data_IF_841770266214
#
_entry.id   IF_841770266214
#
_cell.length_a   1.000
_cell.length_b   1.000
_cell.length_c   1.000
_cell.angle_alpha   90.00
_cell.angle_beta   90.00
_cell.angle_gamma   90.00
#
_symmetry.space_group_name_H-M   'P 1'
#
loop_
_entity.id
_entity.type
_entity.pdbx_description
1 polymer ?
#
# COMPACT_ATOMS: atom_id res chain seq x y z
N UNK A 1 11.21 -47.16 23.61
CA UNK A 1 11.38 -47.51 22.38
C UNK A 1 10.25 -47.55 21.62
N UNK A 2 9.70 -46.87 21.07
CA UNK A 2 10.04 -45.74 19.86
C UNK A 2 8.87 -44.69 20.33
N UNK A 3 9.89 -43.30 20.53
CA UNK A 3 8.62 -42.22 20.75
C UNK A 3 8.85 -41.15 19.49
N UNK A 4 7.78 -40.64 19.17
CA UNK A 4 7.43 -39.18 18.86
C UNK A 4 7.00 -39.12 18.06
N UNK A 5 6.44 -38.65 16.96
CA UNK A 5 5.84 -37.31 16.81
C UNK A 5 4.27 -37.24 16.11
N UNK A 6 3.26 -37.18 17.02
CA UNK A 6 2.33 -36.51 16.44
C UNK A 6 2.44 -35.44 16.22
N UNK A 7 2.32 -34.96 14.72
CA UNK A 7 2.31 -33.67 14.04
C UNK A 7 0.68 -33.25 13.72
N UNK A 8 0.55 -32.37 14.91
CA UNK A 8 -0.73 -31.78 15.05
C UNK A 8 -0.85 -31.00 14.09
N UNK A 9 -2.17 -31.85 13.65
CA UNK A 9 -3.16 -30.89 12.69
C UNK A 9 -3.97 -30.25 13.35
N UNK A 10 -3.67 -28.85 13.67
CA UNK A 10 -4.25 -27.93 14.20
C UNK A 10 -4.75 -26.69 13.48
N UNK A 11 -4.43 -27.26 11.83
CA UNK A 11 -4.69 -26.29 10.98
C UNK A 11 -6.24 -25.72 9.93
N UNK A 12 -6.76 -27.08 10.50
CA UNK A 12 -8.56 -27.13 9.47
C UNK A 12 -9.16 -26.34 10.47
N UNK A 13 -9.15 -25.59 11.47
CA UNK A 13 -10.45 -24.71 12.06
C UNK A 13 -10.62 -23.16 12.02
N UNK A 14 -9.40 -22.53 11.85
CA UNK A 14 -9.81 -20.91 12.27
C UNK A 14 -10.10 -20.77 10.52
N UNK A 15 -11.64 -19.61 10.40
CA UNK A 15 -11.32 -18.88 9.29
C UNK A 15 -10.80 -18.04 8.80
N UNK A 16 -10.32 -17.53 7.44
CA UNK A 16 -9.54 -16.58 7.02
C UNK A 16 -9.39 -16.00 7.54
N UNK A 17 -7.78 -15.04 8.05
CA UNK A 17 -8.04 -13.69 8.27
C UNK A 17 -8.60 -12.43 7.29
N UNK A 18 -9.42 -11.72 7.85
CA UNK A 18 -10.01 -10.36 7.03
C UNK A 18 -8.71 -9.08 7.75
N UNK A 19 -7.92 -8.67 6.96
CA UNK A 19 -7.04 -7.88 7.27
C UNK A 19 -7.16 -6.20 7.10
N UNK A 20 -7.49 -5.22 7.45
CA UNK A 20 -7.60 -4.24 7.27
C UNK A 20 -6.32 -3.20 7.31
N UNK A 21 -5.91 -3.30 5.68
CA UNK A 21 -4.43 -2.45 5.50
C UNK A 21 -4.79 -0.71 5.43
N UNK A 22 -4.05 -0.44 6.35
CA UNK A 22 -4.33 1.49 6.30
C UNK A 22 -3.24 2.21 5.94
N UNK A 23 -3.85 2.87 4.62
CA UNK A 23 -2.53 3.77 4.18
C UNK A 23 -3.55 4.73 3.11
N UNK A 24 -3.69 5.44 4.51
CA UNK A 24 -4.90 6.78 4.05
C UNK A 24 -4.38 8.17 3.93
N UNK A 25 -2.72 8.06 3.25
CA UNK A 25 -1.55 9.47 3.22
C UNK A 25 -1.52 9.89 1.57
N UNK A 26 -0.58 9.96 1.44
CA UNK A 26 -0.43 10.05 0.14
C UNK A 26 -0.24 9.23 -0.94
N UNK A 27 -0.07 9.53 -3.21
CA UNK A 27 -0.17 8.43 -4.00
C UNK A 27 1.38 7.63 -3.63
N UNK A 28 2.01 8.42 -3.61
CA UNK A 28 3.26 7.79 -3.55
C UNK A 28 3.59 6.51 -2.44
N UNK A 29 3.11 7.40 -1.07
CA UNK A 29 3.44 6.58 0.11
C UNK A 29 2.17 5.13 -0.37
N UNK A 30 1.19 5.02 -0.81
CA UNK A 30 0.24 3.98 -1.39
C UNK A 30 1.13 2.94 -2.02
N UNK A 31 1.17 3.25 -3.26
CA UNK A 31 2.61 2.68 -4.05
C UNK A 31 3.39 1.85 -3.24
N UNK A 32 4.16 2.56 -2.60
CA UNK A 32 4.77 1.40 -1.57
C UNK A 32 4.77 0.81 -0.51
N UNK A 33 3.07 0.82 -0.40
CA UNK A 33 2.55 0.02 0.61
C UNK A 33 2.04 -1.62 -0.27
N UNK A 34 2.09 -1.38 -1.79
CA UNK A 34 1.77 -2.51 -2.76
C UNK A 34 2.63 -3.74 -2.39
N UNK A 35 4.02 -3.39 -2.24
CA UNK A 35 4.64 -4.89 -2.22
C UNK A 35 4.69 -5.68 -0.80
N UNK A 36 4.13 -4.83 0.10
CA UNK A 36 3.60 -5.60 1.97
C UNK A 36 2.20 -5.73 1.11
N UNK A 37 0.92 -5.74 0.44
CA UNK A 37 0.08 -6.22 0.08
C UNK A 37 0.17 -7.24 -0.63
N UNK A 38 1.05 -7.43 -1.36
CA UNK A 38 1.44 -8.81 -2.27
C UNK A 38 2.40 -9.92 -1.29
N UNK A 39 2.91 -8.86 -0.28
CA UNK A 39 3.79 -10.12 0.99
C UNK A 39 2.58 -10.67 1.58
N UNK A 40 1.46 -9.99 1.86
CA UNK A 40 0.36 -10.59 2.38
C UNK A 40 -0.44 -11.70 2.09
N UNK A 41 -0.87 -11.56 0.68
CA UNK A 41 -1.28 -12.77 0.29
C UNK A 41 -0.80 -13.41 -0.76
N UNK A 42 1.02 -13.46 -0.82
CA UNK A 42 1.84 -14.33 -1.07
C UNK A 42 2.09 -15.54 0.20
N UNK A 43 2.10 -14.96 1.91
CA UNK A 43 2.19 -15.60 2.93
C UNK A 43 0.73 -16.22 3.44
N UNK A 44 -0.37 -15.80 2.89
CA UNK A 44 -1.85 -16.08 3.41
C UNK A 44 -2.57 -15.68 1.83
N UNK A 45 -2.61 -16.79 0.96
CA UNK A 45 -3.66 -16.67 0.41
C UNK A 45 -5.20 -16.54 -0.04
N UNK A 46 -5.82 -17.47 1.17
CA UNK A 46 -6.89 -17.32 1.99
C UNK A 46 -7.48 -16.10 2.79
N UNK A 47 -6.48 -15.19 2.74
CA UNK A 47 -6.65 -14.26 3.91
C UNK A 47 -7.74 -13.03 2.65
N UNK A 48 -8.58 -12.17 3.17
CA UNK A 48 -9.42 -11.25 2.46
C UNK A 48 -8.12 -10.21 2.97
N UNK A 49 -8.18 -9.03 2.24
CA UNK A 49 -7.33 -7.59 2.29
C UNK A 49 -7.97 -6.42 1.93
N UNK A 50 -8.84 -5.79 3.26
CA UNK A 50 -9.31 -4.91 3.00
C UNK A 50 -8.48 -3.61 3.23
N UNK A 51 -8.21 -2.55 2.66
CA UNK A 51 -7.36 -1.39 2.38
C UNK A 51 -8.52 -0.21 2.92
N UNK A 52 -8.11 0.70 3.25
CA UNK A 52 -8.62 2.09 3.96
C UNK A 52 -7.54 3.20 3.09
N UNK A 53 -8.12 3.89 2.39
CA UNK A 53 -7.62 4.76 1.44
C UNK A 53 -8.42 6.45 1.37
N UNK A 54 -7.89 7.18 1.05
CA UNK A 54 -8.70 8.07 0.43
C UNK A 54 -9.51 7.75 -0.90
N UNK A 55 -10.08 9.00 -1.27
CA UNK A 55 -11.07 8.80 -2.42
C UNK A 55 -10.09 8.79 -3.76
N UNK A 56 -9.13 9.76 -3.76
CA UNK A 56 -8.24 10.27 -4.48
C UNK A 56 -7.70 8.75 -5.21
N UNK A 57 -7.02 8.03 -4.33
CA UNK A 57 -6.10 7.05 -4.21
C UNK A 57 -6.99 5.53 -4.93
N UNK A 58 -7.93 5.63 -4.20
CA UNK A 58 -9.26 4.32 -4.42
C UNK A 58 -9.22 3.71 -5.80
N UNK A 59 -9.12 4.93 -7.04
CA UNK A 59 -8.81 3.89 -8.26
C UNK A 59 -7.75 3.13 -8.24
N UNK A 60 -6.97 3.73 -7.89
CA UNK A 60 -5.52 2.63 -7.99
C UNK A 60 -5.99 1.55 -6.90
N UNK A 61 -5.90 1.57 -5.90
CA UNK A 61 -6.66 0.59 -4.98
C UNK A 61 -7.33 -0.87 -5.56
N UNK A 62 -8.36 -0.39 -6.42
CA UNK A 62 -9.41 -1.32 -7.19
C UNK A 62 -7.56 -1.97 -8.02
N UNK A 63 -7.10 -1.24 -8.61
CA UNK A 63 -6.45 -1.91 -10.00
C UNK A 63 -5.38 -2.77 -8.80
N UNK A 64 -5.30 -2.95 -7.66
CA UNK A 64 -3.83 -3.43 -6.73
C UNK A 64 -4.52 -5.08 -7.13
N UNK A 65 -3.90 -6.02 -7.21
CA UNK A 65 -4.08 -7.62 -7.26
C UNK A 65 -4.59 -8.02 -6.34
N UNK A 66 -3.85 -7.42 -5.06
CA UNK A 66 -3.50 -7.96 -3.09
C UNK A 66 -4.78 -7.41 -2.99
N UNK A 67 -5.43 -6.97 -3.38
CA UNK A 67 -6.85 -5.84 -2.59
C UNK A 67 -8.10 -6.79 -2.87
N UNK A 68 -8.81 -7.15 -2.34
CA UNK A 68 -9.82 -7.72 -2.26
C UNK A 68 -11.36 -6.48 -1.77
N UNK A 69 -11.02 -5.51 -0.74
CA UNK A 69 -12.00 -4.75 -0.69
C UNK A 69 -11.51 -3.58 -0.80
N UNK A 70 -11.89 -1.88 -0.95
CA UNK A 70 -11.50 -0.88 -0.65
C UNK A 70 -12.95 0.00 -0.06
N UNK A 71 -12.00 0.18 1.25
CA UNK A 71 -13.18 1.04 2.22
C UNK A 71 -12.26 2.50 2.35
N UNK A 72 -13.10 3.35 1.81
CA UNK A 72 -12.79 5.26 2.06
C UNK A 72 -13.03 5.66 2.86
N UNK A 73 -11.38 6.00 3.59
CA UNK A 73 -11.44 7.59 4.49
C UNK A 73 -12.32 8.85 4.27
N UNK A 74 -13.07 8.77 4.75
CA UNK A 74 -13.13 10.77 4.88
C UNK A 74 -12.55 11.26 5.06
N UNK A 75 -11.44 11.06 5.79
CA UNK A 75 -10.16 11.87 6.13
C UNK A 75 -10.52 12.43 7.36
N UNK A 76 -9.13 13.52 8.19
CA UNK A 76 -9.62 14.16 9.38
C UNK A 76 -10.66 15.12 9.56
N UNK A 77 -10.95 15.92 8.49
CA UNK A 77 -11.59 17.18 8.54
C UNK A 77 -13.12 16.92 8.07
N UNK A 78 -13.51 15.73 7.71
CA UNK A 78 -14.74 15.06 7.74
C UNK A 78 -15.64 15.40 8.90
N UNK A 79 -16.83 15.54 8.79
CA UNK A 79 -17.93 15.71 9.87
C UNK A 79 -17.67 14.36 10.59
N UNK A 80 -18.70 14.81 11.94
CA UNK A 80 -19.11 13.45 12.81
C UNK A 80 -19.81 12.83 12.37
N UNK A 81 -20.80 12.79 10.84
CA UNK A 81 -21.33 11.50 10.91
C UNK A 81 -20.83 10.98 9.89
N UNK A 82 -19.67 11.24 8.86
CA UNK A 82 -18.56 10.45 8.23
C UNK A 82 -17.68 9.79 9.00
N UNK A 83 -17.05 9.94 10.17
CA UNK A 83 -16.66 9.04 10.90
C UNK A 83 -17.47 8.42 11.59
N UNK A 84 -18.66 9.06 12.03
CA UNK A 84 -19.66 7.59 12.97
C UNK A 84 -20.32 6.40 11.57
N UNK A 85 -19.72 6.67 10.56
CA UNK A 85 -20.25 5.44 9.09
C UNK A 85 -19.20 5.06 9.16
N UNK A 86 -17.77 5.19 8.76
CA UNK A 86 -16.53 4.65 8.99
C UNK A 86 -16.73 3.74 10.04
N UNK A 87 -16.79 4.12 11.46
CA UNK A 87 -16.48 3.39 12.68
C UNK A 87 -17.88 1.99 12.51
N UNK A 88 -18.92 2.48 11.60
CA UNK A 88 -19.94 1.57 12.01
C UNK A 88 -19.69 0.48 10.91
N UNK A 89 -19.19 1.43 9.61
CA UNK A 89 -18.42 0.09 8.72
C UNK A 89 -17.66 -0.68 9.10
N UNK A 90 -16.50 -0.25 9.91
CA UNK A 90 -15.32 -1.05 10.69
C UNK A 90 -15.64 -2.28 11.56
N UNK A 91 -16.70 -1.51 12.22
CA UNK A 91 -17.42 -2.81 13.11
C UNK A 91 -18.11 -3.83 12.61
N UNK A 92 -18.87 -3.76 11.77
CA UNK A 92 -19.42 -4.64 11.05
C UNK A 92 -18.39 -5.56 9.94
N UNK A 93 -17.81 -4.92 9.19
CA UNK A 93 -16.92 -5.94 8.79
C UNK A 93 -16.26 -6.91 9.75
N UNK A 94 -15.70 -6.93 10.66
CA UNK A 94 -15.79 -8.18 11.94
C UNK A 94 -13.39 -7.87 11.57
N UNK A 95 -12.97 -7.19 11.00
CA UNK A 95 -11.80 -7.62 11.01
C UNK A 95 -10.52 -8.55 12.34
N UNK A 96 -10.00 -8.98 11.76
CA UNK A 96 -8.98 -9.87 12.27
C UNK A 96 -7.80 -9.59 12.92
N UNK A 97 -7.42 -8.80 11.87
CA UNK A 97 -6.11 -7.68 12.04
C UNK A 97 -6.03 -6.45 11.45
N UNK A 98 -5.57 -5.43 11.71
CA UNK A 98 -5.20 -4.03 11.10
C UNK A 98 -3.68 -4.08 11.04
N UNK A 99 -3.47 -3.80 9.63
CA UNK A 99 -1.77 -3.71 9.84
C UNK A 99 -1.86 -1.80 8.73
N UNK A 100 -1.13 -1.34 9.95
CA UNK A 100 -1.19 0.36 9.67
C UNK A 100 0.27 1.06 9.19
N UNK A 101 0.31 0.94 8.09
CA UNK A 101 1.75 1.54 7.51
C UNK A 101 1.78 2.73 7.33
N UNK A 102 0.58 4.00 7.56
CA UNK A 102 0.42 4.94 7.96
C UNK A 102 0.02 5.46 9.62
N UNK A 103 0.64 6.20 10.66
CA UNK A 103 0.30 5.62 11.77
C UNK A 103 -0.47 7.01 12.54
N UNK A 104 -1.75 7.48 12.19
CA UNK A 104 -2.24 8.62 13.19
C UNK A 104 -3.16 8.19 14.32
N UNK A 105 -3.28 8.25 15.38
CA UNK A 105 -3.97 9.15 16.85
C UNK A 105 -5.81 9.00 16.08
N UNK A 106 -5.99 9.26 15.06
CA UNK A 106 -7.36 9.22 14.86
C UNK A 106 -7.25 7.47 14.32
N UNK A 107 -6.96 7.18 13.32
CA UNK A 107 -6.73 5.95 13.14
C UNK A 107 -6.31 4.95 13.93
N UNK A 108 -5.28 4.63 14.94
CA UNK A 108 -5.63 4.14 16.05
C UNK A 108 -6.84 4.06 16.73
N UNK A 109 -7.05 5.19 17.36
CA UNK A 109 -8.71 5.01 17.84
C UNK A 109 -9.87 4.53 17.19
N UNK A 110 -9.98 4.42 15.36
CA UNK A 110 -10.85 3.81 14.96
C UNK A 110 -10.66 1.95 15.16
N UNK A 111 -9.53 1.51 15.08
CA UNK A 111 -8.95 0.51 15.20
C UNK A 111 -9.35 -0.10 16.56
N UNK A 112 -9.43 0.21 17.50
CA UNK A 112 -9.52 0.13 18.76
C UNK A 112 -10.88 0.44 19.43
N UNK A 113 -11.51 1.06 18.49
CA UNK A 113 -13.19 1.37 18.86
C UNK A 113 -13.88 0.12 17.77
N UNK A 114 -13.37 -0.30 16.98
CA UNK A 114 -14.05 -1.18 15.82
C UNK A 114 -13.89 -2.38 16.61
N UNK A 115 -13.22 -2.66 17.72
CA UNK A 115 -12.91 -4.19 18.53
C UNK A 115 -11.98 -4.70 17.31
N UNK A 116 -10.94 -4.29 16.29
CA UNK A 116 -10.00 -4.97 15.67
C UNK A 116 -9.08 -5.94 17.04
N UNK A 117 -8.52 -7.01 16.99
CA UNK A 117 -8.34 -7.47 18.08
C UNK A 117 -6.48 -7.51 17.85
N UNK A 118 -6.40 -7.54 16.46
CA UNK A 118 -4.57 -7.66 16.13
C UNK A 118 -4.51 -6.23 15.60
N UNK A 119 -3.98 -5.59 16.21
CA UNK A 119 -3.64 -4.35 15.69
C UNK A 119 -1.39 -3.88 15.49
N UNK A 120 -1.09 -4.06 14.18
CA UNK A 120 0.10 -4.17 14.04
C UNK A 120 0.69 -2.77 13.40
N UNK A 121 1.50 -1.92 13.97
CA UNK A 121 1.75 -0.50 13.37
C UNK A 121 3.46 -0.62 13.43
N UNK A 122 3.81 0.69 12.95
CA UNK A 122 5.58 0.80 13.73
C UNK A 122 4.88 1.62 15.14
N UNK A 123 6.22 1.25 15.67
CA UNK A 123 6.33 2.08 16.97
C UNK A 123 7.09 3.63 17.31
N UNK A 124 6.09 3.86 16.42
CA UNK A 124 6.35 5.61 16.57
C UNK A 124 5.52 6.59 17.47
N UNK A 125 5.57 7.42 17.62
CA UNK A 125 4.79 8.51 18.34
C UNK A 125 3.74 7.91 19.51
N UNK A 126 3.05 9.24 20.09
CA UNK A 126 1.89 8.77 20.51
C UNK A 126 1.07 7.69 19.88
N UNK A 127 0.50 7.36 19.08
CA UNK A 127 -0.21 6.68 18.24
C UNK A 127 -0.03 5.88 18.46
N UNK A 128 1.44 4.80 18.60
CA UNK A 128 1.61 3.44 18.88
C UNK A 128 0.52 3.03 20.33
N UNK A 129 0.03 3.78 21.83
CA UNK A 129 -0.78 3.14 22.48
C UNK A 129 -1.95 2.50 22.17
N UNK A 130 -2.54 2.97 20.73
CA UNK A 130 -3.67 2.18 20.23
C UNK A 130 -3.28 0.90 19.55
N UNK A 131 -1.87 0.22 19.27
CA UNK A 131 -1.68 -0.51 18.83
C UNK A 131 -0.91 -1.57 19.95
N UNK A 132 -1.20 -2.84 19.74
CA UNK A 132 -0.96 -4.19 20.65
C UNK A 132 0.43 -4.83 20.25
N UNK A 133 0.34 -4.58 18.65
CA UNK A 133 1.60 -5.33 17.96
C UNK A 133 2.46 -4.02 17.31
N UNK A 134 3.79 -4.02 17.95
CA UNK A 134 4.71 -3.04 16.92
C UNK A 134 6.18 -3.45 16.58
N UNK A 135 6.54 -2.47 15.75
CA UNK A 135 7.94 -3.00 14.67
C UNK A 135 8.74 -1.76 15.00
N UNK A 136 9.88 -1.80 15.58
CA UNK A 136 10.49 -0.38 15.54
C UNK A 136 11.79 -0.43 14.53
N UNK A 137 11.21 0.84 13.54
CA UNK A 137 11.42 1.40 12.34
C UNK A 137 12.28 2.93 12.77
N UNK A 138 13.54 2.49 12.14
CA UNK A 138 14.61 3.84 12.55
C UNK A 138 14.72 4.17 10.99
N UNK A 139 13.35 4.81 10.36
CA UNK A 139 13.66 5.23 8.99
C UNK A 139 14.85 6.28 8.65
N UNK A 140 14.75 6.82 9.58
CA UNK A 140 15.61 8.28 9.63
C UNK A 140 17.56 8.10 9.41
N UNK A 141 17.78 6.80 9.22
CA UNK A 141 18.93 5.89 9.01
C UNK A 141 18.89 5.56 6.96
N UNK A 142 17.97 5.87 6.79
CA UNK A 142 17.93 5.50 5.10
C UNK A 142 18.19 4.04 4.83
N UNK A 143 18.66 3.74 5.79
CA UNK A 143 19.37 1.62 5.56
C UNK A 143 18.42 1.06 4.53
N UNK A 144 17.35 1.30 4.09
CA UNK A 144 16.53 0.37 3.13
C UNK A 144 15.83 1.43 2.63
N UNK A 145 15.37 0.80 1.71
CA UNK A 145 14.00 1.43 0.55
C UNK A 145 12.86 1.77 1.55
N UNK A 146 12.27 2.60 1.45
CA UNK A 146 10.82 3.15 2.29
C UNK A 146 9.97 1.54 1.90
N UNK A 147 9.66 1.14 1.06
CA UNK A 147 8.37 -0.49 0.85
C UNK A 147 9.17 -1.54 2.13
N UNK A 148 10.49 -1.64 2.44
CA UNK A 148 10.86 -2.64 2.99
C UNK A 148 10.45 -2.86 4.27
N UNK A 149 10.21 -1.06 4.78
CA UNK A 149 9.90 -1.13 5.97
C UNK A 149 8.04 -1.45 6.62
N UNK A 150 7.18 -1.17 5.19
CA UNK A 150 6.11 -1.59 4.97
C UNK A 150 6.04 -3.67 4.97
N UNK A 151 6.68 -4.01 3.57
CA UNK A 151 7.07 -5.27 3.94
C UNK A 151 7.68 -6.03 5.06
N UNK A 152 7.91 -5.61 6.04
CA UNK A 152 8.26 -6.10 6.92
C UNK A 152 7.68 -5.96 8.08
N UNK A 153 6.46 -5.12 8.51
CA UNK A 153 5.40 -5.61 8.74
C UNK A 153 4.29 -6.04 8.69
N UNK A 154 4.51 -6.71 7.23
CA UNK A 154 3.11 -7.42 6.67
C UNK A 154 4.02 -8.69 7.05
N UNK A 155 5.27 -9.04 7.47
CA UNK A 155 6.12 -10.28 7.47
C UNK A 155 5.48 -10.66 9.11
N UNK A 156 5.50 -9.57 9.89
CA UNK A 156 5.48 -9.26 11.44
C UNK A 156 3.96 -9.84 11.58
N UNK A 157 3.25 -9.14 11.31
CA UNK A 157 1.80 -9.79 11.12
C UNK A 157 1.28 -10.72 10.94
N UNK A 158 2.09 -11.77 9.57
CA UNK A 158 1.71 -13.19 9.02
C UNK A 158 2.12 -13.75 10.25
N UNK A 159 3.42 -13.38 10.82
CA UNK A 159 4.33 -14.65 11.80
C UNK A 159 3.45 -14.58 12.99
N UNK A 160 3.07 -13.62 13.33
CA UNK A 160 2.02 -13.30 14.59
C UNK A 160 0.63 -14.09 14.27
N UNK A 161 0.20 -14.10 13.13
CA UNK A 161 -1.07 -15.10 12.85
C UNK A 161 -0.73 -16.69 12.61
N UNK A 162 0.41 -16.85 12.66
CA UNK A 162 0.44 -17.89 12.96
C UNK A 162 1.07 -18.60 11.17
N UNK A 163 1.48 -17.79 10.13
CA UNK A 163 1.93 -17.78 9.20
C UNK A 163 3.92 -18.36 9.00
N UNK A 164 3.87 -19.09 8.37
CA UNK A 164 5.23 -19.22 8.19
C UNK A 164 6.27 -18.07 7.53
N UNK A 165 7.56 -17.83 7.44
CA UNK A 165 8.08 -17.34 6.63
C UNK A 165 7.85 -17.14 5.07
N UNK A 166 7.50 -16.25 4.73
CA UNK A 166 6.82 -15.65 3.06
C UNK A 166 7.95 -15.84 2.26
N UNK A 167 7.98 -16.61 0.95
CA UNK A 167 8.94 -16.46 0.01
C UNK A 167 8.89 -14.61 -0.28
N UNK A 168 9.31 -13.38 -0.82
CA UNK A 168 8.50 -12.30 -1.04
C UNK A 168 8.51 -12.16 -2.61
N UNK A 169 7.39 -11.52 -3.28
CA UNK A 169 7.07 -11.49 -4.46
C UNK A 169 8.53 -10.55 -5.00
N UNK A 170 8.33 -10.44 -5.75
CA UNK A 170 9.52 -9.47 -6.53
C UNK A 170 8.79 -8.94 -7.58
N UNK A 171 9.17 -7.11 -7.91
CA UNK A 171 8.65 -6.58 -8.94
C UNK A 171 8.83 -7.09 -10.51
N UNK A 172 7.76 -6.55 -11.33
CA UNK A 172 6.67 -5.54 -11.15
C UNK A 172 6.09 -5.48 -10.23
N UNK A 173 5.26 -4.89 -9.72
CA UNK A 173 4.00 -4.76 -8.56
C UNK A 173 3.17 -4.33 -9.73
N UNK A 174 3.06 -3.40 -10.45
CA UNK A 174 2.21 -3.15 -11.33
C UNK A 174 1.61 -4.20 -12.00
N UNK A 175 0.29 -4.24 -12.72
CA UNK A 175 -0.69 -5.38 -13.51
C UNK A 175 -0.71 -4.54 -14.84
N UNK A 176 0.15 -5.30 -15.45
CA UNK A 176 -0.30 -3.98 -16.63
C UNK A 176 -0.16 -5.30 -17.82
N UNK A 177 -1.39 -5.38 -18.19
CA UNK A 177 -1.95 -6.73 -19.52
C UNK A 177 -1.10 -5.98 -20.40
N UNK A 178 -0.65 -7.47 -20.66
CA UNK A 178 -0.56 -7.31 -22.43
C UNK A 178 -1.50 -6.50 -23.31
N UNK A 179 -0.50 -5.83 -24.41
CA UNK A 179 -1.03 -5.11 -25.35
C UNK A 179 -2.02 -3.42 -24.92
N UNK A 180 -1.61 -3.17 -23.33
CA UNK A 180 -2.30 -2.04 -22.61
C UNK A 180 -1.52 -0.92 -23.17
N UNK A 181 0.43 -1.37 -23.12
CA UNK A 181 0.98 0.10 -23.55
C UNK A 181 0.88 0.55 -25.11
N UNK A 182 0.50 -0.39 -25.86
CA UNK A 182 -0.04 -0.03 -27.22
C UNK A 182 -1.27 0.93 -27.46
N UNK A 183 -2.35 0.36 -26.91
CA UNK A 183 -3.95 1.00 -27.04
C UNK A 183 -3.22 2.44 -26.37
N UNK A 184 -2.78 2.60 -25.15
CA UNK A 184 -1.94 3.81 -24.54
C UNK A 184 -1.69 4.71 -25.36
N UNK A 185 -0.31 4.16 -26.33
CA UNK A 185 0.13 4.58 -26.83
C UNK A 185 -0.62 4.99 -28.10
N UNK A 186 -1.31 4.38 -28.62
CA UNK A 186 -2.25 4.39 -29.77
C UNK A 186 -3.22 5.54 -29.70
N UNK A 187 -3.84 5.57 -28.29
CA UNK A 187 -4.94 6.65 -28.31
C UNK A 187 -4.06 8.04 -27.53
N UNK A 188 -2.78 8.12 -26.92
CA UNK A 188 -2.24 9.28 -27.08
C UNK A 188 -1.57 9.95 -28.57
N UNK A 189 -1.38 8.97 -29.42
CA UNK A 189 -1.02 9.44 -30.93
C UNK A 189 -2.15 10.34 -31.30
N UNK A 190 -3.82 9.61 -31.20
CA UNK A 190 -4.86 10.20 -31.83
C UNK A 190 -5.26 11.60 -31.09
N UNK A 191 -4.87 11.52 -29.62
CA UNK A 191 -5.52 12.92 -28.98
C UNK A 191 -4.57 14.04 -29.09
N UNK A 192 -3.06 13.32 -29.19
CA UNK A 192 -1.78 14.44 -29.27
C UNK A 192 -1.77 14.86 -30.68
N UNK A 193 -1.85 14.04 -31.25
CA UNK A 193 -1.12 14.26 -32.64
C UNK A 193 0.51 13.74 -32.50
N UNK A 194 0.76 12.94 -32.10
CA UNK A 194 2.38 12.57 -31.44
C UNK A 194 2.61 11.79 -33.07
N UNK A 195 4.19 11.34 -33.09
CA UNK A 195 4.74 10.43 -34.25
C UNK A 195 5.10 9.42 -33.45
N UNK A 196 4.09 8.24 -34.19
CA UNK A 196 4.36 6.72 -33.74
C UNK A 196 5.30 6.39 -33.50
N UNK A 197 6.18 6.64 -34.96
CA UNK A 197 7.73 5.96 -35.10
C UNK A 197 8.68 6.78 -33.83
N UNK A 198 8.51 8.15 -33.52
CA UNK A 198 9.49 8.72 -32.92
C UNK A 198 9.57 8.32 -31.11
N UNK A 199 10.59 8.56 -30.76
CA UNK A 199 10.65 8.03 -28.96
C UNK A 199 10.39 9.16 -28.85
N UNK A 200 9.51 8.62 -27.36
CA UNK A 200 8.71 9.66 -26.44
C UNK A 200 9.57 10.11 -25.62
N UNK A 201 9.15 11.21 -24.86
CA UNK A 201 9.64 11.68 -23.50
C UNK A 201 8.91 12.32 -22.08
N UNK A 202 8.22 11.66 -21.18
CA UNK A 202 7.12 11.79 -20.78
C UNK A 202 7.94 13.23 -19.46
N UNK A 203 7.83 14.25 -18.84
CA UNK A 203 8.37 14.73 -17.89
C UNK A 203 7.22 15.02 -17.27
N UNK A 204 7.36 14.56 -15.95
CA UNK A 204 6.56 14.70 -14.91
C UNK A 204 6.64 16.33 -13.86
N UNK A 205 6.69 17.18 -14.26
CA UNK A 205 7.41 18.63 -13.79
C UNK A 205 6.91 18.71 -12.34
N UNK A 206 5.55 18.41 -12.13
CA UNK A 206 4.19 19.14 -11.05
C UNK A 206 4.88 18.12 -9.75
N UNK A 207 4.98 18.72 -8.79
CA UNK A 207 4.89 18.26 -7.26
C UNK A 207 4.65 18.92 -6.18
N UNK A 208 4.16 17.71 -5.30
CA UNK A 208 3.32 18.18 -4.15
C UNK A 208 4.09 18.69 -3.36
N UNK A 209 5.17 19.43 -3.00
CA UNK A 209 6.13 20.26 -2.32
C UNK A 209 6.72 19.44 -1.31
N UNK A 210 6.98 17.76 -1.68
CA UNK A 210 7.90 16.80 -0.85
C UNK A 210 9.03 16.60 -0.76
N UNK A 211 9.31 16.91 -1.82
CA UNK A 211 10.75 16.72 -2.52
C UNK A 211 11.26 18.39 -2.98
N UNK A 212 12.38 18.33 -3.01
CA UNK A 212 13.11 19.85 -4.27
C UNK A 212 13.11 19.33 -5.74
N UNK A 213 12.61 20.15 -5.95
CA UNK A 213 11.93 20.44 -7.72
C UNK A 213 12.86 21.06 -8.60
N UNK A 214 12.83 20.94 -9.88
CA UNK A 214 13.95 21.75 -10.82
C UNK A 214 12.57 23.05 -10.82
N UNK A 215 13.44 24.26 -11.26
CA UNK A 215 12.18 25.32 -11.64
C UNK A 215 11.78 24.80 -12.79
N UNK A 216 10.76 25.47 -13.62
CA UNK A 216 10.25 25.76 -14.74
C UNK A 216 11.32 26.28 -15.60
N UNK A 217 12.48 27.08 -15.57
CA UNK A 217 13.25 27.27 -16.29
C UNK A 217 14.04 26.07 -16.89
N UNK A 218 14.74 25.63 -15.54
CA UNK A 218 15.46 24.27 -15.31
C UNK A 218 14.89 23.14 -16.20
N UNK A 219 13.91 22.93 -16.47
CA UNK A 219 12.92 21.83 -16.89
C UNK A 219 12.63 21.93 -18.74
N UNK A 220 12.67 23.59 -18.95
CA UNK A 220 12.68 23.75 -20.08
C UNK A 220 13.99 23.73 -20.94
N UNK A 221 15.22 24.28 -20.10
CA UNK A 221 16.60 23.61 -20.44
C UNK A 221 16.64 22.57 -20.48
N UNK A 222 16.00 21.12 -19.39
CA UNK A 222 16.25 19.84 -19.65
C UNK A 222 15.61 19.49 -20.86
N UNK A 223 14.54 19.83 -21.28
CA UNK A 223 13.86 19.52 -22.65
C UNK A 223 14.60 19.64 -23.48
N UNK A 224 15.48 20.87 -24.05
CA UNK A 224 15.98 21.58 -25.39
C UNK A 224 17.36 20.46 -25.07
N UNK A 225 17.72 20.51 -23.77
CA UNK A 225 18.69 19.76 -23.74
C UNK A 225 18.77 18.36 -24.35
N UNK A 226 17.96 17.48 -23.91
CA UNK A 226 17.82 16.58 -24.50
C UNK A 226 17.01 16.43 -26.05
N UNK A 227 15.93 17.31 -26.18
CA UNK A 227 15.80 17.30 -27.53
C UNK A 227 16.68 17.46 -28.87
N UNK A 228 17.40 18.08 -28.23
CA UNK A 228 19.39 18.84 -29.29
C UNK A 228 19.88 17.26 -29.34
N UNK A 229 19.79 16.39 -28.47
CA UNK A 229 21.12 15.38 -28.31
C UNK A 229 20.01 14.13 -29.17
N UNK A 230 19.08 14.03 -29.17
CA UNK A 230 18.46 13.06 -30.03
C UNK A 230 17.93 13.07 -31.29
N UNK A 231 18.17 14.82 -31.89
CA UNK A 231 18.30 15.31 -33.02
C UNK A 231 19.46 15.20 -34.11
N UNK A 232 20.70 14.39 -33.00
CA UNK A 232 21.88 14.51 -33.43
C UNK A 232 22.02 12.86 -34.11
#
# INVERSE_FOLDING_TARGET
MDSSLTMTDDHRTRRPPHILVVRNDKLGDFMLAWPALACLKAGAPEAKVSVLVPSYTAPLARLCPWIDEVILDPGDTAGKQAQRQLLSQLRQVRFTAMLTLFSTPRIGWFGWRAGIPHRMAPATKWAQLFYNHRVVQRRSRSAKPEYMYNVELAEQLLKMLGYGPVTRPTAPYWPLERGIRQTQRDALVGELGLEPSSPWLFLHAGSGGSAVNLTPAQYAELAVKIDAQLAA
#
